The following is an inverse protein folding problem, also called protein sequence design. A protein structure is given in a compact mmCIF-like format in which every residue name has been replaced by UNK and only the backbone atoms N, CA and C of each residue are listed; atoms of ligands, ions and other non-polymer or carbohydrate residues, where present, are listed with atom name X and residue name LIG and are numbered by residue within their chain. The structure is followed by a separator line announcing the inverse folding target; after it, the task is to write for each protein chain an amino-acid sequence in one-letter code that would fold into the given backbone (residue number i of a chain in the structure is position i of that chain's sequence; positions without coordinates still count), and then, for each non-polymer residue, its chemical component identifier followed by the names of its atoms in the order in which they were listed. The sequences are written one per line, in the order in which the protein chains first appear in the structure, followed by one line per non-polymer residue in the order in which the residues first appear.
data_IF_553535540506
#
_entry.id   IF_553535540506
#
_cell.length_a   1.000
_cell.length_b   1.000
_cell.length_c   1.000
_cell.angle_alpha   90.00
_cell.angle_beta   90.00
_cell.angle_gamma   90.00
#
_symmetry.space_group_name_H-M   'P 1'
#
loop_
_entity.id
_entity.type
_entity.pdbx_description
1 polymer ?
#
# COMPACT_ATOMS: atom_id res chain seq x y z
N UNK A 1 32.90 -0.25 -1.95
CA UNK A 1 31.71 -0.28 -2.34
C UNK A 1 31.63 1.56 -1.80
N UNK A 2 31.01 2.59 -2.73
CA UNK A 2 30.63 3.93 -2.16
C UNK A 2 29.37 3.96 -1.89
N UNK A 3 29.83 3.97 -0.40
CA UNK A 3 28.60 3.73 0.50
C UNK A 3 27.27 4.82 0.46
N UNK A 4 26.76 5.21 -0.20
CA UNK A 4 25.59 5.73 -0.45
C UNK A 4 24.38 4.89 0.32
N UNK A 5 24.35 4.95 1.25
CA UNK A 5 23.16 4.16 2.50
C UNK A 5 21.75 5.09 2.02
N UNK A 6 21.95 6.39 2.51
CA UNK A 6 20.87 7.40 2.62
C UNK A 6 20.20 6.81 1.16
N UNK A 7 21.23 7.20 0.02
CA UNK A 7 20.39 6.96 -1.18
C UNK A 7 19.93 5.75 -1.03
N UNK A 8 20.70 4.79 -1.04
CA UNK A 8 19.71 2.93 -1.13
C UNK A 8 18.87 3.06 0.06
N UNK A 9 18.47 4.13 1.02
CA UNK A 9 17.30 4.16 1.56
C UNK A 9 16.03 5.09 1.16
N UNK A 10 16.25 5.70 0.52
CA UNK A 10 15.06 6.58 0.23
C UNK A 10 14.72 5.83 -1.39
N UNK A 11 15.20 5.51 -1.98
CA UNK A 11 15.00 4.65 -2.82
C UNK A 11 14.58 3.95 -2.74
N UNK A 12 14.78 3.16 -1.36
CA UNK A 12 13.35 1.46 -1.08
C UNK A 12 12.48 2.60 -0.45
N UNK A 13 12.31 3.89 0.41
CA UNK A 13 11.19 4.69 0.78
C UNK A 13 10.20 4.76 -0.80
N UNK A 14 11.09 5.21 -1.79
CA UNK A 14 10.13 5.52 -2.66
C UNK A 14 9.47 4.14 -3.60
N UNK A 15 10.15 3.21 -3.75
CA UNK A 15 9.34 1.53 -4.13
C UNK A 15 8.00 1.20 -3.31
N UNK A 16 8.24 2.24 -1.93
CA UNK A 16 6.82 1.70 -1.13
C UNK A 16 5.83 2.59 -0.59
N UNK A 17 6.21 4.18 -1.23
CA UNK A 17 5.19 4.87 -0.97
C UNK A 17 3.75 4.70 -1.09
N UNK A 18 3.88 4.08 -2.09
CA UNK A 18 1.92 3.71 -2.54
C UNK A 18 1.78 3.22 -1.49
N UNK A 19 2.28 1.90 -1.43
CA UNK A 19 1.65 1.19 -0.10
C UNK A 19 1.73 1.40 1.38
N UNK A 20 2.84 2.20 1.58
CA UNK A 20 3.18 3.63 3.03
C UNK A 20 2.02 3.95 3.03
N UNK A 21 1.76 5.20 2.24
CA UNK A 21 0.76 5.98 2.68
C UNK A 21 -1.04 5.18 2.80
N UNK A 22 -1.22 4.46 2.21
CA UNK A 22 -2.48 3.10 2.11
C UNK A 22 -2.76 2.76 3.50
N UNK A 23 -1.98 2.17 3.60
CA UNK A 23 -1.12 1.36 5.26
C UNK A 23 -1.32 2.61 6.51
N UNK A 24 -0.63 3.85 6.36
CA UNK A 24 -0.76 4.77 7.27
C UNK A 24 -2.21 5.39 6.95
N UNK A 25 -2.55 5.62 6.03
CA UNK A 25 -3.85 6.06 5.85
C UNK A 25 -5.35 5.31 6.52
N UNK A 26 -4.88 4.21 6.51
CA UNK A 26 -6.14 2.64 6.95
C UNK A 26 -5.98 2.73 8.69
N UNK A 27 -4.72 2.10 9.06
CA UNK A 27 -4.13 2.36 10.60
C UNK A 27 -2.99 2.77 11.19
N UNK A 28 -2.56 4.06 10.62
CA UNK A 28 -1.80 5.08 11.33
C UNK A 28 -0.83 4.11 11.42
N UNK A 29 0.04 3.10 10.86
CA UNK A 29 1.78 2.79 10.69
C UNK A 29 2.29 2.74 9.92
N UNK A 30 3.80 2.56 9.70
CA UNK A 30 4.32 2.91 8.54
C UNK A 30 5.57 1.28 8.80
N UNK A 31 5.45 0.63 7.63
CA UNK A 31 6.70 -0.21 7.94
C UNK A 31 7.85 0.25 7.97
N UNK A 32 8.78 -0.68 8.68
CA UNK A 32 10.47 -0.03 8.96
C UNK A 32 10.94 -0.86 7.97
N UNK A 33 11.38 0.01 6.73
CA UNK A 33 12.14 -0.44 5.97
C UNK A 33 13.54 -1.28 6.08
N UNK A 34 14.03 -0.62 7.23
CA UNK A 34 15.76 -0.86 7.59
C UNK A 34 15.55 -2.89 8.03
N UNK A 35 14.45 -3.00 8.87
CA UNK A 35 14.06 -4.02 9.08
C UNK A 35 13.71 -5.65 7.85
N UNK A 36 13.61 -4.99 7.12
CA UNK A 36 13.12 -5.61 5.93
C UNK A 36 11.72 -5.76 6.07
N UNK A 37 10.92 -4.66 6.66
CA UNK A 37 9.26 -4.65 7.11
C UNK A 37 8.91 -3.95 6.11
N UNK A 38 8.63 -3.97 4.42
CA UNK A 38 8.03 -3.37 3.47
C UNK A 38 6.71 -3.49 3.38
N UNK A 39 6.03 -4.17 3.90
CA UNK A 39 4.23 -3.95 3.75
C UNK A 39 4.18 -4.79 4.97
N UNK A 40 3.07 -3.95 5.56
CA UNK A 40 2.17 -4.07 6.99
C UNK A 40 0.31 -4.54 6.40
N UNK A 41 0.02 -5.82 6.71
CA UNK A 41 -1.28 -5.92 6.17
C UNK A 41 -1.99 -5.28 7.39
N UNK A 42 -3.21 -4.53 7.22
CA UNK A 42 -3.76 -3.92 8.48
C UNK A 42 -5.24 -4.79 9.19
N UNK A 43 -4.64 -4.97 10.46
CA UNK A 43 -5.89 -6.01 10.80
C UNK A 43 -7.54 -5.94 11.15
N UNK A 44 -7.66 -5.02 10.25
CA UNK A 44 -8.73 -4.73 9.72
C UNK A 44 -9.13 -5.60 8.73
N UNK A 45 -8.54 -5.94 7.47
CA UNK A 45 -8.26 -7.03 6.58
C UNK A 45 -8.48 -8.34 7.06
N UNK A 46 -8.15 -8.60 8.60
CA UNK A 46 -8.66 -9.95 9.19
C UNK A 46 -9.73 -9.47 9.58
N UNK A 47 -10.35 -8.78 9.58
CA UNK A 47 -11.65 -8.93 10.61
C UNK A 47 -12.49 -8.42 9.91
N UNK A 48 -12.88 -8.22 8.23
CA UNK A 48 -13.71 -8.21 7.44
C UNK A 48 -14.65 -9.18 7.10
N UNK A 49 -15.90 -9.44 7.12
CA UNK A 49 -16.53 -10.54 6.90
C UNK A 49 -16.38 -11.05 5.60
N UNK A 50 -16.40 -11.78 5.75
CA UNK A 50 -15.58 -12.93 4.40
C UNK A 50 -17.19 -13.39 3.87
N UNK A 51 -17.72 -12.44 3.24
CA UNK A 51 -19.21 -12.84 2.28
C UNK A 51 -18.34 -13.45 1.47
N UNK A 52 -19.16 -13.86 0.22
CA UNK A 52 -19.51 -14.17 -1.26
C UNK A 52 -18.77 -12.84 -1.88
N UNK A 53 -19.39 -11.72 -1.98
CA UNK A 53 -19.45 -10.68 -2.43
C UNK A 53 -17.62 -10.06 -2.22
N UNK A 54 -17.32 -10.12 -0.83
CA UNK A 54 -15.75 -10.11 -0.66
C UNK A 54 -14.66 -10.98 -1.51
N UNK A 55 -15.56 -12.19 -1.45
CA UNK A 55 -14.32 -13.08 -1.76
C UNK A 55 -14.35 -12.62 -3.66
N UNK A 56 -15.82 -12.86 -4.00
CA UNK A 56 -15.43 -12.20 -5.31
C UNK A 56 -14.93 -11.22 -5.65
N UNK A 57 -14.84 -10.00 -4.99
CA UNK A 57 -14.20 -8.87 -5.43
C UNK A 57 -12.73 -9.16 -5.17
N UNK A 58 -12.26 -9.50 -4.38
CA UNK A 58 -10.41 -9.96 -3.95
C UNK A 58 -10.08 -10.89 -5.34
N UNK A 59 -11.31 -12.41 -5.28
CA UNK A 59 -10.75 -12.45 -6.85
C UNK A 59 -10.30 -11.71 -8.20
N UNK A 60 -11.56 -10.95 -8.25
CA UNK A 60 -11.31 -10.09 -9.67
C UNK A 60 -10.39 -8.92 -9.38
N UNK A 61 -9.67 -9.05 -7.87
CA UNK A 61 -8.29 -7.42 -8.07
C UNK A 61 -7.11 -8.59 -8.59
N UNK A 62 -7.44 -9.90 -7.49
CA UNK A 62 -5.89 -11.06 -8.00
C UNK A 62 -5.54 -11.57 -9.57
N UNK A 63 -7.10 -11.17 -10.16
CA UNK A 63 -6.86 -11.28 -11.67
C UNK A 63 -6.81 -10.29 -12.83
N UNK A 64 -6.73 -8.69 -12.23
CA UNK A 64 -5.91 -8.10 -12.88
C UNK A 64 -4.75 -7.98 -13.14
N UNK A 65 -4.34 -7.74 -14.75
CA UNK A 65 -2.82 -7.24 -15.28
C UNK A 65 -2.49 -6.34 -14.03
N UNK A 66 -0.75 -6.52 -13.84
CA UNK A 66 0.00 -5.78 -13.07
C UNK A 66 -0.13 -4.43 -13.56
N UNK A 67 -0.46 -3.93 -14.68
CA UNK A 67 -0.40 -2.31 -15.35
C UNK A 67 -2.01 -1.71 -14.83
N UNK A 68 -2.91 -2.37 -14.68
CA UNK A 68 -3.72 -2.12 -14.43
C UNK A 68 -4.16 -2.17 -12.74
N UNK A 69 -3.68 -3.02 -11.84
CA UNK A 69 -3.12 -2.97 -10.74
C UNK A 69 -2.93 -1.45 -10.30
N UNK A 70 -1.39 -1.58 -11.02
CA UNK A 70 -0.59 -0.47 -10.82
C UNK A 70 -2.00 0.91 -10.85
N UNK A 71 -2.09 1.02 -11.93
CA UNK A 71 -3.60 2.25 -12.23
C UNK A 71 -4.73 2.08 -11.12
N UNK A 72 -5.12 1.27 -10.77
CA UNK A 72 -6.11 1.08 -10.02
C UNK A 72 -5.72 1.45 -8.22
N UNK A 73 -4.41 1.17 -8.13
CA UNK A 73 -3.75 1.13 -6.93
C UNK A 73 -3.54 2.78 -6.94
N UNK A 74 -3.03 3.59 -7.50
CA UNK A 74 -2.66 5.51 -7.72
C UNK A 74 -4.44 6.28 -7.86
N UNK A 75 -5.04 5.54 -8.55
CA UNK A 75 -6.37 5.63 -8.40
C UNK A 75 -7.17 6.00 -6.86
N UNK A 76 -6.66 4.91 -6.03
CA UNK A 76 -7.11 5.16 -4.57
C UNK A 76 -5.81 5.81 -3.76
N UNK A 77 -4.56 6.15 -4.33
CA UNK A 77 -3.50 7.41 -3.70
C UNK A 77 -4.44 8.32 -4.04
N UNK A 78 -4.33 8.85 -5.09
CA UNK A 78 -4.91 9.98 -5.21
C UNK A 78 -6.08 10.30 -4.46
N UNK A 79 -7.33 8.99 -4.15
CA UNK A 79 -8.43 9.43 -3.00
C UNK A 79 -8.38 9.38 -1.85
N UNK A 80 -7.04 9.13 -1.26
CA UNK A 80 -6.41 9.77 -0.05
C UNK A 80 -5.96 10.87 0.29
N UNK A 81 -4.90 11.18 -1.03
CA UNK A 81 -4.52 12.40 -1.16
C UNK A 81 -5.42 13.38 -0.86
N UNK A 82 -7.05 13.46 -1.68
CA UNK A 82 -8.33 14.18 -1.90
C UNK A 82 -8.31 14.30 -1.06
N UNK A 83 -8.97 13.29 0.59
CA UNK A 83 -9.47 13.05 1.53
C UNK A 83 -8.83 13.71 3.03
N UNK A 84 -7.43 13.83 2.65
CA UNK A 84 -6.46 14.57 3.05
C UNK A 84 -6.62 15.93 3.22
N UNK A 85 -6.48 16.80 2.11
CA UNK A 85 -6.68 17.72 1.44
C UNK A 85 -7.91 18.65 1.66
N UNK A 86 -8.73 18.16 1.74
CA UNK A 86 -10.14 18.68 1.43
C UNK A 86 -11.04 18.64 2.48
N UNK A 87 -10.60 17.80 3.90
CA UNK A 87 -11.03 17.66 4.77
C UNK A 87 -10.71 19.06 6.25
#
# INVERSE_FOLDING_TARGET
MSGHLELSERLIECMYEVTDRLTFFVCSKKPDHRHQEHLIIPDISLNIERSELTFEARNRLQLLPNNLLEELAMDVYDEVDRRETEA
#
